data_IF_158653297175
#
_entry.id   IF_158653297175
#
_cell.length_a   1.000
_cell.length_b   1.000
_cell.length_c   1.000
_cell.angle_alpha   90.00
_cell.angle_beta   90.00
_cell.angle_gamma   90.00
#
_symmetry.space_group_name_H-M   'P 1'
#
loop_
_entity.id
_entity.type
_entity.pdbx_description
1 polymer ?
#
# COMPACT_ATOMS: atom_id res chain seq x y z
N UNK A 1 -57.91 26.06 -2.23
CA UNK A 1 -58.65 25.38 -3.18
C UNK A 1 -57.45 25.02 -4.98
N UNK A 2 -57.18 24.05 -5.55
CA UNK A 2 -57.18 23.89 -6.58
C UNK A 2 -56.14 24.94 -7.91
N UNK A 3 -54.57 24.91 -7.16
CA UNK A 3 -54.07 23.85 -8.09
C UNK A 3 -54.40 23.97 -9.98
N UNK A 4 -53.26 25.03 -10.27
CA UNK A 4 -53.17 25.14 -11.56
C UNK A 4 -52.78 24.07 -12.60
N UNK A 5 -53.13 24.04 -13.69
CA UNK A 5 -53.46 23.28 -14.83
C UNK A 5 -52.25 22.54 -15.23
N UNK A 6 -51.94 21.31 -15.21
CA UNK A 6 -51.02 20.82 -15.72
C UNK A 6 -51.07 20.51 -17.27
N UNK A 7 -49.16 21.11 -17.82
CA UNK A 7 -48.88 20.32 -19.02
C UNK A 7 -48.80 19.03 -18.86
N UNK A 8 -48.95 18.66 -19.37
CA UNK A 8 -48.69 16.79 -20.64
C UNK A 8 -47.36 17.30 -21.16
N UNK A 9 -46.57 17.02 -21.27
CA UNK A 9 -45.41 16.40 -22.14
C UNK A 9 -44.96 15.14 -21.87
N UNK A 10 -46.15 14.46 -22.64
CA UNK A 10 -45.64 12.75 -23.13
C UNK A 10 -44.87 13.02 -24.60
N UNK A 11 -43.32 13.17 -24.08
CA UNK A 11 -42.67 12.75 -25.18
C UNK A 11 -42.71 11.46 -24.64
N UNK A 12 -43.44 10.50 -26.00
CA UNK A 12 -43.01 9.24 -26.27
C UNK A 12 -41.58 8.78 -26.56
N UNK A 13 -40.95 7.74 -25.66
CA UNK A 13 -39.80 7.17 -26.05
C UNK A 13 -40.13 6.09 -24.84
N UNK A 14 -39.98 4.72 -24.93
CA UNK A 14 -40.13 4.03 -24.69
C UNK A 14 -38.61 3.86 -24.02
N UNK A 15 -37.95 4.24 -23.27
CA UNK A 15 -36.44 4.11 -22.79
C UNK A 15 -36.76 3.29 -21.01
N UNK A 16 -36.28 2.21 -21.57
CA UNK A 16 -36.67 0.93 -20.27
C UNK A 16 -35.89 1.71 -19.10
N UNK A 17 -36.23 2.23 -17.89
CA UNK A 17 -35.82 2.79 -16.90
C UNK A 17 -34.77 1.64 -16.36
N UNK A 18 -33.76 1.64 -16.80
CA UNK A 18 -32.33 0.79 -16.49
C UNK A 18 -31.10 2.05 -16.37
N UNK A 19 -31.44 3.21 -15.15
CA UNK A 19 -30.34 3.92 -14.62
C UNK A 19 -29.48 3.02 -13.57
N UNK A 20 -28.74 2.46 -14.36
CA UNK A 20 -27.97 1.47 -13.70
C UNK A 20 -27.49 2.23 -12.51
N UNK A 21 -27.33 2.47 -11.59
CA UNK A 21 -27.01 3.23 -10.18
C UNK A 21 -25.72 2.67 -10.86
N UNK A 22 -24.68 3.28 -10.85
CA UNK A 22 -23.04 2.84 -11.07
C UNK A 22 -23.29 3.05 -9.33
N UNK A 23 -23.35 2.75 -8.48
CA UNK A 23 -22.84 2.79 -7.22
C UNK A 23 -21.14 2.06 -7.46
N UNK A 24 -20.32 2.52 -8.24
CA UNK A 24 -18.93 2.58 -7.29
C UNK A 24 -18.83 2.11 -5.94
N UNK A 25 -18.32 1.25 -6.06
CA UNK A 25 -17.96 0.60 -4.55
C UNK A 25 -16.90 1.33 -3.78
N UNK A 26 -16.79 2.76 -3.74
CA UNK A 26 -16.05 3.51 -2.78
C UNK A 26 -16.25 2.72 -1.79
N UNK A 27 -16.04 1.46 -1.52
CA UNK A 27 -15.35 0.58 0.07
C UNK A 27 -14.12 0.45 -0.24
N UNK A 28 -13.63 1.28 0.06
CA UNK A 28 -12.52 0.73 1.08
C UNK A 28 -12.60 -0.77 1.52
N UNK A 29 -11.80 -1.60 0.95
CA UNK A 29 -11.32 -2.72 1.52
C UNK A 29 -10.02 -2.85 1.79
N UNK A 30 -9.23 -2.90 2.81
CA UNK A 30 -7.83 -3.31 2.74
C UNK A 30 -7.75 -4.82 2.80
N UNK A 31 -7.28 -5.12 1.87
CA UNK A 31 -7.09 -6.40 1.67
C UNK A 31 -5.21 -6.56 1.91
N UNK A 32 -5.30 -6.92 3.54
CA UNK A 32 -4.42 -7.28 3.85
C UNK A 32 -4.52 -8.77 3.56
N UNK A 33 -4.32 -9.07 2.29
CA UNK A 33 -3.94 -10.69 1.97
C UNK A 33 -2.87 -10.87 2.29
N UNK A 34 -2.07 -11.27 2.83
CA UNK A 34 -0.75 -12.19 3.41
C UNK A 34 -0.33 -12.90 2.00
N UNK A 35 0.46 -12.41 1.12
CA UNK A 35 0.75 -12.50 0.28
C UNK A 35 2.45 -13.06 0.29
N UNK A 36 2.58 -14.26 -0.41
CA UNK A 36 3.73 -14.87 0.49
C UNK A 36 4.63 -13.91 -0.28
N UNK A 37 6.02 -14.37 0.23
CA UNK A 37 7.34 -13.35 0.12
C UNK A 37 7.74 -13.45 -1.43
N UNK A 38 7.69 -14.44 -1.90
CA UNK A 38 8.06 -14.27 -3.44
C UNK A 38 7.07 -14.00 -4.19
N UNK A 39 6.10 -13.40 -3.61
CA UNK A 39 5.12 -12.72 -4.99
C UNK A 39 5.49 -11.24 -4.77
N UNK A 40 5.82 -11.02 -3.37
CA UNK A 40 5.75 -9.34 -2.82
C UNK A 40 7.14 -8.25 -3.61
N UNK A 41 7.09 -7.49 -3.90
CA UNK A 41 7.85 -6.52 -4.23
C UNK A 41 8.10 -5.43 -3.96
N UNK A 42 9.31 -5.57 -3.22
CA UNK A 42 9.41 -4.17 -2.08
C UNK A 42 10.24 -3.07 -2.84
N UNK A 43 10.06 -1.78 -2.25
CA UNK A 43 10.46 -0.58 -3.24
C UNK A 43 11.33 0.17 -1.78
N UNK A 44 12.67 0.66 -2.13
CA UNK A 44 13.36 1.55 -1.11
C UNK A 44 12.87 3.13 -1.65
N UNK A 45 12.95 3.82 -0.38
CA UNK A 45 12.60 5.28 -0.24
C UNK A 45 13.49 5.86 0.51
N UNK A 46 13.95 6.54 0.41
CA UNK A 46 14.93 7.73 1.26
C UNK A 46 14.37 8.89 1.79
N UNK A 47 14.61 9.32 3.40
CA UNK A 47 14.11 10.65 3.73
C UNK A 47 15.20 11.14 4.42
N UNK A 48 15.35 12.17 4.71
CA UNK A 48 15.99 12.95 5.10
C UNK A 48 15.49 13.28 6.78
N UNK A 49 15.46 13.30 7.73
CA UNK A 49 15.06 13.85 8.83
C UNK A 49 16.77 14.38 9.49
N UNK A 50 16.01 15.39 10.17
CA UNK A 50 16.94 16.66 11.12
C UNK A 50 18.81 16.28 10.16
N UNK A 51 18.59 16.76 8.78
CA UNK A 51 19.96 16.18 8.28
C UNK A 51 20.80 14.81 8.42
N UNK A 52 19.94 13.74 9.11
CA UNK A 52 20.33 12.59 8.82
C UNK A 52 19.65 11.87 7.36
N UNK A 53 20.23 11.36 6.93
CA UNK A 53 19.82 9.91 6.11
C UNK A 53 18.82 8.97 6.65
N UNK A 54 17.53 8.55 6.54
CA UNK A 54 16.99 7.41 6.25
C UNK A 54 16.32 6.16 5.34
N UNK A 55 16.60 5.28 5.47
CA UNK A 55 16.75 4.69 4.45
C UNK A 55 14.71 3.66 4.96
N UNK A 56 14.10 3.82 4.10
CA UNK A 56 12.77 3.11 4.52
C UNK A 56 12.66 2.05 2.91
N UNK A 57 12.07 0.93 3.30
CA UNK A 57 11.84 -0.13 2.61
C UNK A 57 10.44 -0.63 3.10
N UNK A 58 9.62 -1.12 1.61
CA UNK A 58 8.29 -1.57 1.98
C UNK A 58 7.25 -1.71 0.71
N UNK A 59 6.03 -2.23 0.63
CA UNK A 59 5.10 -2.14 1.49
C UNK A 59 5.36 -3.54 2.14
N UNK A 60 5.19 -4.06 3.39
CA UNK A 60 5.17 -5.34 3.35
C UNK A 60 3.87 -5.96 3.67
N UNK A 61 3.64 -6.51 2.88
CA UNK A 61 2.22 -7.18 3.08
C UNK A 61 2.25 -8.96 3.64
N UNK A 62 2.73 -8.74 4.86
CA UNK A 62 3.23 -10.12 5.36
C UNK A 62 2.38 -9.98 7.00
N UNK A 63 2.71 -11.17 7.75
CA UNK A 63 2.19 -10.71 9.11
C UNK A 63 2.92 -9.62 10.14
N UNK A 64 2.07 -9.28 11.01
CA UNK A 64 2.81 -8.52 11.84
C UNK A 64 3.97 -9.06 12.51
N UNK A 65 3.63 -10.48 12.93
CA UNK A 65 4.34 -11.06 13.63
C UNK A 65 6.47 -11.65 12.58
N UNK A 66 5.84 -11.84 11.42
CA UNK A 66 6.75 -12.06 10.50
C UNK A 66 7.65 -10.68 10.15
N UNK A 67 7.13 -9.44 10.04
CA UNK A 67 7.49 -8.08 9.81
C UNK A 67 8.79 -8.27 10.78
N UNK A 68 7.93 -8.30 12.28
CA UNK A 68 8.87 -7.83 13.65
C UNK A 68 9.85 -8.89 13.55
N UNK A 69 10.10 -10.30 13.24
CA UNK A 69 11.05 -10.96 13.39
C UNK A 69 11.96 -10.77 12.31
N UNK A 70 11.70 -10.62 10.90
CA UNK A 70 12.53 -9.62 9.81
C UNK A 70 12.94 -8.61 10.22
N UNK A 71 12.62 -7.79 11.03
CA UNK A 71 13.11 -6.34 11.59
C UNK A 71 14.54 -6.57 12.51
N UNK A 72 14.18 -7.67 13.65
CA UNK A 72 14.88 -8.12 14.29
C UNK A 72 15.97 -8.81 13.54
N UNK A 73 16.15 -9.31 12.86
CA UNK A 73 16.61 -9.82 11.59
C UNK A 73 17.67 -8.82 11.36
N UNK A 74 17.10 -8.14 10.56
CA UNK A 74 17.78 -7.03 9.95
C UNK A 74 18.83 -6.17 11.36
N UNK A 75 18.16 -5.91 12.35
CA UNK A 75 18.44 -4.85 13.28
C UNK A 75 20.16 -5.48 13.61
N UNK A 76 19.90 -6.77 13.82
CA UNK A 76 21.34 -7.53 14.50
C UNK A 76 22.01 -7.67 13.40
N UNK A 77 21.87 -7.59 11.81
CA UNK A 77 22.58 -7.95 10.82
C UNK A 77 23.26 -6.47 10.70
N UNK A 78 22.47 -5.49 10.50
CA UNK A 78 22.92 -3.78 10.48
C UNK A 78 23.55 -3.39 11.35
N UNK A 79 23.28 -3.36 12.84
CA UNK A 79 23.60 -2.97 13.64
C UNK A 79 23.32 -1.31 13.85
N UNK A 80 22.01 -1.32 13.50
CA UNK A 80 21.55 0.17 13.20
C UNK A 80 20.30 -0.03 14.01
N UNK A 81 19.57 1.42 14.45
CA UNK A 81 18.14 1.29 14.96
C UNK A 81 17.29 1.52 13.35
N UNK A 82 15.93 1.06 14.09
CA UNK A 82 14.82 0.98 13.15
C UNK A 82 13.97 0.44 13.66
N UNK A 83 12.50 0.71 12.63
CA UNK A 83 11.26 0.43 13.36
C UNK A 83 10.07 0.57 12.13
N UNK A 84 9.37 -0.93 12.75
CA UNK A 84 8.44 -0.86 11.40
C UNK A 84 7.10 -0.19 11.98
N UNK A 85 6.77 0.90 10.63
CA UNK A 85 5.87 1.82 11.10
C UNK A 85 4.49 1.79 9.47
N UNK A 86 3.18 1.19 9.40
CA UNK A 86 1.88 1.35 8.79
C UNK A 86 2.62 -0.07 7.38
N UNK A 87 3.22 -1.03 7.76
CA UNK A 87 3.63 -1.66 6.42
C UNK A 87 5.30 -1.03 5.61
N UNK A 88 5.88 -0.32 6.55
CA UNK A 88 7.17 0.52 5.84
C UNK A 88 8.47 -0.20 7.26
N UNK A 89 9.39 -0.70 6.84
CA UNK A 89 10.54 -0.62 7.75
C UNK A 89 11.47 0.87 7.68
N UNK A 90 11.53 1.15 8.72
CA UNK A 90 12.51 2.31 8.66
C UNK A 90 14.30 1.97 8.68
N UNK A 91 15.43 2.45 8.59
CA UNK A 91 16.52 2.15 9.16
C UNK A 91 17.15 3.69 9.29
N UNK A 92 18.15 3.52 10.19
CA UNK A 92 18.92 5.46 10.26
C UNK A 92 20.19 4.82 9.44
N UNK A 93 20.57 5.70 8.43
CA UNK A 93 21.75 5.47 7.57
C UNK A 93 21.35 5.28 6.03
N UNK A 94 22.08 5.57 5.46
CA UNK A 94 22.12 4.98 3.73
C UNK A 94 22.62 3.96 4.05
N UNK A 95 21.88 2.38 3.80
CA UNK A 95 22.34 1.09 4.33
C UNK A 95 21.40 0.43 2.72
N UNK A 96 20.83 1.31 2.23
CA UNK A 96 20.50 0.48 1.02
C UNK A 96 20.69 -0.83 0.32
N UNK A 97 22.16 -1.02 -0.40
CA UNK A 97 23.01 -1.85 -0.75
C UNK A 97 23.23 -3.27 0.31
N UNK A 98 23.09 -2.76 1.67
CA UNK A 98 23.46 -4.20 2.34
C UNK A 98 21.80 -4.69 2.76
N UNK A 99 20.87 -3.41 3.10
CA UNK A 99 19.58 -4.25 3.59
C UNK A 99 19.13 -4.68 2.25
N UNK A 100 19.14 -4.40 0.83
CA UNK A 100 18.95 -5.15 -0.40
C UNK A 100 19.59 -6.53 -0.41
N UNK A 101 20.86 -6.89 -0.01
CA UNK A 101 21.52 -7.85 -0.78
C UNK A 101 20.36 -8.65 0.63
N UNK A 102 20.71 -8.80 1.89
CA UNK A 102 20.25 -9.25 3.03
C UNK A 102 18.39 -9.55 3.02
N UNK A 103 17.66 -8.79 2.24
CA UNK A 103 16.43 -8.97 1.96
C UNK A 103 16.30 -10.16 0.53
N UNK A 104 17.28 -10.21 -0.13
CA UNK A 104 17.40 -10.83 -1.32
C UNK A 104 17.89 -12.09 -0.79
N UNK A 105 18.13 -12.17 0.17
CA UNK A 105 18.58 -13.77 0.70
C UNK A 105 17.32 -14.20 1.77
N UNK A 106 16.86 -13.06 2.10
CA UNK A 106 15.88 -13.37 2.72
C UNK A 106 14.55 -14.07 1.91
N UNK A 107 14.84 -13.75 0.72
CA UNK A 107 13.65 -14.23 -0.47
C UNK A 107 12.71 -13.08 -0.75
N UNK A 108 12.61 -11.63 -0.66
CA UNK A 108 11.56 -11.11 -0.98
C UNK A 108 12.59 -10.17 -2.42
N UNK A 109 11.43 -10.05 -3.33
CA UNK A 109 11.87 -9.66 -3.94
C UNK A 109 11.63 -8.21 -4.49
N UNK A 110 12.65 -6.97 -5.21
CA UNK A 110 12.53 -5.85 -5.62
C UNK A 110 12.41 -5.52 -6.89
N UNK A 111 11.45 -4.35 -6.66
CA UNK A 111 11.03 -3.74 -7.72
C UNK A 111 12.09 -2.77 -8.30
N UNK A 112 12.43 -3.33 -9.86
CA UNK A 112 13.44 -2.93 -10.77
C UNK A 112 13.22 -1.56 -11.44
N UNK A 113 13.92 -0.19 -10.78
CA UNK A 113 13.71 1.08 -11.30
C UNK A 113 13.66 2.05 -10.42
N UNK A 114 14.71 2.36 -9.82
CA UNK A 114 15.05 3.50 -8.69
C UNK A 114 16.18 3.81 -8.32
#
# INVERSE_FOLDING_TARGET
MSRGKKLDIFIGAEIEDGWAKVESPRKTSLLNEIIEPSKHFLIFKKEKRRGKTVTLVGEFHISQNDSESILKSLKKKLGCGGTLKDGWMEFQGELKDKLRTLLIEDGFRFKQGH
#
